data_IF_132184821601
#
_entry.id   IF_132184821601
#
_cell.length_a   1.000
_cell.length_b   1.000
_cell.length_c   1.000
_cell.angle_alpha   90.00
_cell.angle_beta   90.00
_cell.angle_gamma   90.00
#
_symmetry.space_group_name_H-M   'P 1'
#
loop_
_entity.id
_entity.type
_entity.pdbx_description
1 polymer ?
#
# COMPACT_ATOMS: atom_id res chain seq x y z
N UNK A 1 -103.98 49.83 -0.32
CA UNK A 1 -104.14 48.73 -0.02
C UNK A 1 -103.24 47.51 -0.52
N UNK A 2 -102.09 47.40 0.08
CA UNK A 2 -100.95 46.20 -0.23
C UNK A 2 -101.31 44.65 -0.03
N UNK A 3 -101.18 44.13 -0.43
CA UNK A 3 -101.34 42.53 0.09
C UNK A 3 -100.23 42.08 0.81
N UNK A 4 -100.46 41.00 2.31
CA UNK A 4 -98.93 40.77 2.46
C UNK A 4 -98.02 40.02 1.98
N UNK A 5 -96.86 39.86 2.67
CA UNK A 5 -95.82 39.02 2.15
C UNK A 5 -96.01 38.16 2.56
N UNK A 6 -95.87 36.82 1.21
CA UNK A 6 -96.03 35.44 1.69
C UNK A 6 -94.26 34.85 2.44
N UNK A 7 -94.44 34.28 3.20
CA UNK A 7 -93.30 33.59 4.03
C UNK A 7 -92.74 32.57 3.44
N UNK A 8 -91.71 32.89 2.48
CA UNK A 8 -90.48 31.69 2.09
C UNK A 8 -90.39 30.40 2.83
N UNK A 9 -91.00 29.39 2.91
CA UNK A 9 -90.10 28.52 3.70
C UNK A 9 -89.02 27.73 2.81
N UNK A 10 -88.42 27.72 3.73
CA UNK A 10 -86.90 26.84 2.92
C UNK A 10 -87.45 25.93 3.55
N UNK A 11 -86.65 24.73 2.53
CA UNK A 11 -86.94 23.38 3.13
C UNK A 11 -85.60 23.19 3.71
N UNK A 12 -85.97 22.12 4.80
CA UNK A 12 -84.94 21.59 6.14
C UNK A 12 -84.11 20.53 5.39
N UNK A 13 -82.60 21.33 5.04
CA UNK A 13 -81.67 20.48 4.61
C UNK A 13 -81.11 19.73 5.67
N UNK A 14 -81.40 17.96 5.17
CA UNK A 14 -81.13 17.06 5.85
C UNK A 14 -79.75 16.71 5.93
N UNK A 15 -79.39 16.43 7.03
CA UNK A 15 -78.02 15.96 7.44
C UNK A 15 -77.44 14.91 6.62
N UNK A 16 -76.22 15.54 5.57
CA UNK A 16 -75.61 14.97 4.47
C UNK A 16 -74.83 13.77 6.01
N UNK A 17 -74.85 12.49 5.60
CA UNK A 17 -74.41 11.60 6.16
C UNK A 17 -72.78 11.60 6.01
N UNK A 18 -71.34 11.70 6.76
CA UNK A 18 -70.09 11.98 6.57
C UNK A 18 -69.69 10.46 5.80
N UNK A 19 -68.64 10.62 4.70
CA UNK A 19 -68.13 9.57 4.04
C UNK A 19 -67.52 8.07 4.75
N UNK A 20 -68.02 7.69 4.50
CA UNK A 20 -67.49 6.05 5.00
C UNK A 20 -65.99 6.63 5.16
N UNK A 21 -65.16 6.07 6.50
CA UNK A 21 -63.76 6.08 6.32
C UNK A 21 -63.19 5.00 5.49
N UNK A 22 -62.13 4.99 4.54
CA UNK A 22 -61.85 3.92 3.86
C UNK A 22 -61.62 2.49 5.41
N UNK A 23 -61.82 1.76 5.26
CA UNK A 23 -61.41 0.54 6.63
C UNK A 23 -60.16 0.11 5.41
N UNK A 24 -59.66 0.62 6.05
CA UNK A 24 -57.75 0.39 5.83
C UNK A 24 -57.48 -1.75 6.48
N UNK A 25 -57.35 -2.59 6.06
CA UNK A 25 -57.37 -3.75 6.39
C UNK A 25 -55.45 -4.06 6.42
N UNK A 26 -55.48 -3.74 8.14
CA UNK A 26 -54.64 -4.20 8.92
C UNK A 26 -53.39 -5.19 8.22
N UNK A 27 -52.48 -5.12 7.31
CA UNK A 27 -52.11 -6.61 6.62
C UNK A 27 -52.01 -7.51 8.08
N UNK A 28 -52.42 -8.74 7.34
CA UNK A 28 -52.08 -9.58 8.51
C UNK A 28 -50.81 -10.13 9.27
N UNK A 29 -50.24 -10.39 10.43
CA UNK A 29 -49.27 -10.11 11.01
C UNK A 29 -48.58 -10.98 10.10
N UNK A 30 -48.87 -12.43 9.67
CA UNK A 30 -48.16 -12.83 9.13
C UNK A 30 -47.33 -12.74 7.91
N UNK A 31 -48.18 -11.73 7.10
CA UNK A 31 -47.65 -11.23 5.72
C UNK A 31 -46.69 -9.97 5.77
N UNK A 32 -46.58 -9.62 7.01
CA UNK A 32 -45.41 -8.51 7.72
C UNK A 32 -44.10 -9.51 8.10
N UNK A 33 -44.36 -10.66 8.64
CA UNK A 33 -43.46 -11.38 9.42
C UNK A 33 -42.90 -12.16 7.93
N UNK A 34 -43.63 -12.51 7.06
CA UNK A 34 -43.07 -12.98 5.76
C UNK A 34 -42.36 -11.82 5.02
N UNK A 35 -42.77 -10.68 4.55
CA UNK A 35 -42.19 -9.82 4.04
C UNK A 35 -40.49 -9.44 4.57
N UNK A 36 -40.48 -9.32 6.09
CA UNK A 36 -39.58 -9.16 6.83
C UNK A 36 -38.48 -10.35 6.67
N UNK A 37 -38.89 -11.70 6.40
CA UNK A 37 -38.23 -12.79 6.51
C UNK A 37 -37.72 -12.67 5.20
N UNK A 38 -38.20 -12.16 4.07
CA UNK A 38 -37.61 -12.40 2.61
C UNK A 38 -36.66 -10.97 2.48
N UNK A 39 -36.66 -10.24 2.81
CA UNK A 39 -36.02 -8.59 3.30
C UNK A 39 -34.40 -9.25 4.03
N UNK A 40 -34.91 -9.49 5.16
CA UNK A 40 -33.91 -10.47 5.70
C UNK A 40 -32.76 -11.77 4.84
N UNK A 41 -33.60 -12.09 4.42
CA UNK A 41 -32.81 -13.28 3.76
C UNK A 41 -32.30 -12.51 2.36
N UNK A 42 -33.05 -11.71 1.56
CA UNK A 42 -32.20 -10.83 0.37
C UNK A 42 -31.27 -10.24 0.88
N UNK A 43 -30.87 -9.46 2.16
CA UNK A 43 -29.95 -8.89 2.71
C UNK A 43 -29.33 -9.64 3.00
N UNK A 44 -29.26 -10.66 3.78
CA UNK A 44 -28.41 -12.07 4.11
C UNK A 44 -27.57 -12.79 2.64
N UNK A 45 -28.53 -12.86 1.70
CA UNK A 45 -28.13 -13.81 0.14
C UNK A 45 -26.83 -12.35 -0.45
N UNK A 46 -27.22 -11.05 -0.15
CA UNK A 46 -26.64 -9.71 -0.53
C UNK A 46 -25.38 -9.89 -0.02
N UNK A 47 -25.79 -10.23 1.36
CA UNK A 47 -24.25 -9.58 2.49
C UNK A 47 -22.80 -10.52 2.82
N UNK A 48 -23.69 -12.10 3.07
CA UNK A 48 -22.66 -13.21 3.15
C UNK A 48 -22.01 -13.65 2.19
N UNK A 49 -22.15 -13.24 1.04
CA UNK A 49 -20.90 -13.01 -0.38
C UNK A 49 -19.88 -12.04 -0.35
N UNK A 50 -20.00 -10.70 0.14
CA UNK A 50 -19.64 -10.01 0.03
C UNK A 50 -18.56 -9.79 1.19
N UNK A 51 -19.38 -9.93 2.91
CA UNK A 51 -18.48 -10.56 3.95
C UNK A 51 -17.29 -11.96 3.70
N UNK A 52 -17.95 -12.77 3.26
CA UNK A 52 -16.97 -13.92 2.79
C UNK A 52 -15.50 -13.33 1.48
N UNK A 53 -16.07 -12.78 0.84
CA UNK A 53 -15.09 -11.98 -0.18
C UNK A 53 -14.24 -11.12 0.89
N UNK A 54 -14.71 -10.28 1.65
CA UNK A 54 -13.94 -9.42 2.39
C UNK A 54 -13.07 -10.48 3.16
N UNK A 55 -13.64 -11.09 4.38
CA UNK A 55 -12.99 -12.00 4.73
C UNK A 55 -11.74 -13.12 4.44
N UNK A 56 -11.77 -13.34 3.09
CA UNK A 56 -11.02 -14.09 2.00
C UNK A 56 -10.02 -13.03 1.60
N UNK A 57 -10.21 -11.69 1.20
CA UNK A 57 -9.16 -10.76 0.76
C UNK A 57 -8.27 -9.86 1.88
N UNK A 58 -9.14 -10.23 3.42
CA UNK A 58 -8.77 -9.96 4.55
C UNK A 58 -7.20 -10.94 5.03
N UNK A 59 -7.18 -11.88 4.85
CA UNK A 59 -6.59 -13.73 4.86
C UNK A 59 -5.21 -13.11 3.87
N UNK A 60 -5.14 -13.10 2.45
CA UNK A 60 -4.29 -12.39 1.26
C UNK A 60 -3.55 -11.32 1.61
N UNK A 61 -4.45 -10.45 1.98
CA UNK A 61 -3.83 -8.48 2.34
C UNK A 61 -2.87 -8.52 3.50
N UNK A 62 -3.54 -9.48 4.42
CA UNK A 62 -2.46 -8.87 5.85
C UNK A 62 -2.30 -10.56 6.23
N UNK A 63 -1.01 -10.56 6.36
CA UNK A 63 -0.48 -11.83 6.68
C UNK A 63 -0.06 -12.08 7.89
N UNK A 64 -0.49 -12.94 8.76
CA UNK A 64 0.10 -13.39 10.07
C UNK A 64 1.56 -12.22 10.28
N UNK A 65 1.92 -11.40 11.62
CA UNK A 65 2.95 -11.24 11.95
C UNK A 65 4.06 -12.29 11.32
N UNK A 66 4.99 -12.19 10.62
CA UNK A 66 5.89 -13.03 10.70
C UNK A 66 6.78 -13.40 12.02
N UNK A 67 7.78 -13.93 12.32
CA UNK A 67 8.41 -13.80 12.95
C UNK A 67 9.21 -13.56 12.75
N UNK A 68 9.87 -12.06 13.51
CA UNK A 68 10.81 -10.86 13.54
C UNK A 68 12.25 -12.15 13.24
N UNK A 69 13.19 -11.86 12.75
CA UNK A 69 14.33 -12.69 12.65
C UNK A 69 15.26 -11.55 13.69
N UNK A 70 16.07 -11.84 14.80
CA UNK A 70 17.22 -11.01 15.17
C UNK A 70 18.03 -11.44 14.85
N UNK A 71 18.83 -10.58 14.28
CA UNK A 71 20.44 -9.99 14.34
C UNK A 71 21.23 -10.51 15.68
N UNK A 72 21.83 -11.97 15.72
CA UNK A 72 22.48 -12.35 16.83
C UNK A 72 23.65 -11.91 16.30
N UNK A 73 24.87 -11.42 17.24
CA UNK A 73 26.76 -11.71 16.75
C UNK A 73 26.91 -12.38 17.82
N UNK A 74 27.30 -14.21 16.67
CA UNK A 74 28.21 -15.36 17.71
C UNK A 74 29.02 -14.53 18.17
N UNK A 75 29.78 -15.26 19.17
CA UNK A 75 31.48 -14.82 20.02
C UNK A 75 32.30 -14.99 18.71
N UNK A 76 31.95 -14.76 17.64
CA UNK A 76 33.05 -15.19 16.63
C UNK A 76 33.21 -14.17 15.51
N UNK A 77 32.07 -12.94 15.96
CA UNK A 77 31.93 -11.44 15.84
C UNK A 77 30.83 -12.02 14.01
N UNK A 78 30.45 -13.40 14.07
CA UNK A 78 29.47 -13.52 12.91
C UNK A 78 27.86 -13.04 12.86
N UNK A 79 27.48 -12.23 12.33
CA UNK A 79 25.68 -12.08 12.33
C UNK A 79 24.91 -13.08 11.74
N UNK A 80 24.11 -13.53 12.68
CA UNK A 80 23.54 -15.32 12.93
C UNK A 80 21.92 -14.55 12.89
N UNK A 81 20.78 -15.19 12.25
CA UNK A 81 19.39 -14.88 12.35
C UNK A 81 19.18 -16.03 13.43
N UNK A 82 18.49 -14.96 14.28
CA UNK A 82 17.58 -16.55 15.29
C UNK A 82 16.12 -15.79 14.95
N UNK A 83 15.47 -17.13 14.96
CA UNK A 83 13.62 -16.65 15.26
C UNK A 83 13.40 -17.06 16.27
N UNK A 84 13.18 -16.28 17.21
CA UNK A 84 12.64 -16.16 18.39
C UNK A 84 11.12 -17.33 18.56
N UNK A 85 11.35 -18.34 18.89
CA UNK A 85 10.10 -18.99 19.18
C UNK A 85 9.44 -18.74 20.13
N UNK A 86 8.28 -17.63 20.02
CA UNK A 86 7.41 -17.53 21.04
C UNK A 86 7.37 -19.43 22.22
N UNK A 87 7.65 -18.40 23.10
CA UNK A 87 7.24 -19.46 24.35
C UNK A 87 6.20 -19.20 24.37
N UNK A 88 4.94 -20.30 24.61
CA UNK A 88 3.47 -20.51 24.54
C UNK A 88 3.24 -19.85 25.83
N UNK A 89 3.61 -18.53 26.03
CA UNK A 89 3.06 -17.52 26.97
C UNK A 89 1.83 -16.86 25.88
N UNK A 90 0.65 -16.86 26.78
CA UNK A 90 -0.22 -15.77 25.88
C UNK A 90 0.25 -14.60 26.23
N UNK A 91 0.05 -13.86 24.50
CA UNK A 91 0.29 -13.40 23.76
C UNK A 91 0.19 -11.14 24.62
N UNK A 92 0.64 -11.47 25.46
CA UNK A 92 0.65 -10.18 26.47
C UNK A 92 1.36 -8.99 25.05
N UNK A 93 -0.04 -8.26 24.30
CA UNK A 93 0.59 -7.85 23.36
C UNK A 93 1.61 -6.68 23.26
N UNK A 94 2.92 -6.78 23.42
CA UNK A 94 3.85 -5.74 22.91
C UNK A 94 2.97 -4.46 22.66
N UNK A 95 2.75 -3.56 23.26
CA UNK A 95 2.16 -2.00 22.52
C UNK A 95 2.95 -1.91 21.23
N UNK A 96 2.39 -2.27 20.02
CA UNK A 96 2.89 -1.55 18.96
C UNK A 96 2.81 0.08 19.07
N UNK A 97 4.05 0.63 18.63
CA UNK A 97 3.60 2.12 19.00
C UNK A 97 2.38 2.59 17.60
N UNK A 98 1.54 2.81 19.28
CA UNK A 98 0.36 3.26 18.85
C UNK A 98 0.34 4.70 18.08
N UNK A 99 -0.20 4.75 16.96
CA UNK A 99 -0.32 6.45 15.71
C UNK A 99 -0.36 7.72 16.70
N UNK A 100 -1.01 7.45 17.85
CA UNK A 100 -1.34 8.15 18.73
C UNK A 100 -0.07 8.58 19.39
N UNK A 101 0.68 7.51 19.63
CA UNK A 101 2.45 8.15 20.10
C UNK A 101 3.28 9.24 19.26
N UNK A 102 4.15 9.50 19.95
CA UNK A 102 5.48 9.98 19.47
C UNK A 102 6.12 9.40 18.57
N UNK A 103 6.51 8.07 18.41
CA UNK A 103 7.33 7.75 17.86
C UNK A 103 7.10 7.62 16.46
N UNK A 104 8.35 7.65 15.79
CA UNK A 104 8.50 8.06 14.32
C UNK A 104 8.34 6.43 13.57
N UNK A 105 7.63 5.93 12.81
CA UNK A 105 7.32 4.73 11.54
C UNK A 105 8.32 4.75 10.86
N UNK A 106 8.57 3.67 10.89
CA UNK A 106 9.41 3.06 9.72
C UNK A 106 8.87 2.05 8.87
N UNK A 107 8.32 2.11 7.44
CA UNK A 107 7.94 1.04 6.32
C UNK A 107 8.87 1.14 5.65
N UNK A 108 9.17 -0.30 5.45
CA UNK A 108 10.04 -0.69 3.98
C UNK A 108 8.57 -1.06 3.25
N UNK A 109 9.15 -0.48 1.31
CA UNK A 109 7.95 -0.66 0.44
C UNK A 109 8.97 -1.50 -0.57
N UNK A 110 8.06 -2.83 -0.64
CA UNK A 110 8.83 -3.27 -1.61
C UNK A 110 8.10 -3.76 -3.18
N UNK A 111 8.82 -3.47 -4.31
CA UNK A 111 8.25 -3.99 -5.76
C UNK A 111 8.97 -5.23 -5.75
N UNK A 112 8.14 -6.23 -6.01
CA UNK A 112 8.82 -7.62 -6.08
C UNK A 112 8.33 -8.21 -7.86
N UNK A 113 9.49 -8.74 -8.64
CA UNK A 113 8.92 -9.00 -10.01
C UNK A 113 8.93 -10.81 -9.47
N UNK A 114 7.73 -10.94 -9.83
CA UNK A 114 6.44 -12.93 -9.53
C UNK A 114 6.37 -12.60 -10.93
N UNK A 115 7.17 -12.44 -12.27
CA UNK A 115 6.47 -12.52 -13.73
C UNK A 115 5.98 -13.84 -14.14
N UNK A 116 5.46 -14.56 -14.69
CA UNK A 116 5.39 -15.94 -15.00
C UNK A 116 6.22 -16.47 -15.53
N UNK A 117 7.24 -15.43 -16.52
CA UNK A 117 7.84 -16.67 -16.68
C UNK A 117 9.44 -16.99 -16.13
N UNK A 118 9.40 -15.97 -14.80
CA UNK A 118 10.36 -16.16 -13.36
C UNK A 118 10.16 -17.79 -13.16
N UNK A 119 8.62 -17.30 -12.83
CA UNK A 119 8.17 -18.62 -11.94
C UNK A 119 7.93 -19.75 -12.51
N UNK A 120 7.96 -20.13 -14.31
CA UNK A 120 8.43 -20.61 -15.01
C UNK A 120 10.08 -20.89 -15.29
N UNK A 121 10.48 -20.59 -14.72
CA UNK A 121 12.22 -21.07 -15.00
C UNK A 121 12.59 -21.31 -13.56
N UNK A 122 11.84 -21.51 -12.54
CA UNK A 122 12.15 -21.63 -11.17
C UNK A 122 12.98 -20.74 -10.63
N UNK A 123 12.95 -19.79 -11.01
CA UNK A 123 13.85 -18.19 -9.93
C UNK A 123 12.95 -17.59 -9.37
N UNK A 124 13.57 -17.42 -8.15
CA UNK A 124 13.01 -16.86 -6.93
C UNK A 124 12.90 -16.02 -7.09
N UNK A 125 11.93 -15.19 -6.46
CA UNK A 125 11.20 -13.96 -6.21
C UNK A 125 12.53 -12.76 -6.15
N UNK A 126 12.58 -11.52 -6.85
CA UNK A 126 13.68 -10.39 -6.00
C UNK A 126 12.63 -9.36 -5.78
N UNK A 127 13.29 -8.58 -4.68
CA UNK A 127 12.81 -7.38 -4.12
C UNK A 127 13.61 -6.22 -5.51
N UNK A 128 12.89 -5.91 -6.63
CA UNK A 128 13.84 -4.55 -7.32
C UNK A 128 13.51 -3.32 -7.38
N UNK A 129 12.63 -3.55 -6.41
CA UNK A 129 12.46 -1.64 -5.68
C UNK A 129 12.13 -1.86 -4.00
N UNK A 130 13.04 -1.41 -3.50
CA UNK A 130 13.18 -1.38 -2.05
C UNK A 130 13.13 0.06 -1.60
N UNK A 131 11.93 1.09 -1.06
CA UNK A 131 11.82 2.53 -0.64
C UNK A 131 11.86 2.24 0.76
N UNK A 132 12.57 2.87 1.94
CA UNK A 132 12.54 2.72 2.98
C UNK A 132 11.60 4.36 3.25
N UNK A 133 10.64 4.23 4.05
CA UNK A 133 9.79 5.59 4.19
C UNK A 133 9.53 5.86 6.01
N UNK A 134 10.08 6.95 6.11
CA UNK A 134 10.23 6.81 7.76
C UNK A 134 8.70 8.49 7.66
N UNK A 135 8.22 8.27 8.87
CA UNK A 135 7.16 9.16 9.29
C UNK A 135 7.02 9.69 10.51
N UNK A 136 7.12 10.74 10.77
CA UNK A 136 7.05 11.38 12.24
C UNK A 136 5.72 11.76 11.98
N UNK A 137 4.81 10.93 12.86
CA UNK A 137 3.57 11.21 13.10
C UNK A 137 2.76 12.85 14.06
N UNK A 138 4.30 13.39 15.06
CA UNK A 138 4.12 14.51 15.32
C UNK A 138 4.01 15.77 14.76
N UNK A 139 5.69 15.55 14.07
CA UNK A 139 5.79 17.18 13.15
C UNK A 139 5.28 16.65 11.82
N UNK A 140 4.95 15.48 11.17
CA UNK A 140 4.38 15.24 9.81
C UNK A 140 5.30 15.22 8.68
N UNK A 141 6.15 14.83 9.49
CA UNK A 141 7.63 14.74 8.14
C UNK A 141 7.33 13.14 8.06
N UNK A 142 8.23 13.42 6.55
CA UNK A 142 8.17 12.32 5.95
C UNK A 142 9.48 11.84 4.94
N UNK A 143 10.29 10.88 5.54
CA UNK A 143 11.79 10.73 4.38
C UNK A 143 11.45 9.52 3.64
N UNK A 144 11.87 9.79 2.39
CA UNK A 144 11.61 8.64 1.40
C UNK A 144 13.16 8.48 1.13
N UNK A 145 13.27 7.23 0.92
CA UNK A 145 14.73 6.54 0.91
C UNK A 145 15.01 5.61 -0.14
N UNK A 146 15.16 5.73 -1.24
CA UNK A 146 15.37 4.59 -2.43
C UNK A 146 16.71 3.70 -2.57
N UNK A 147 16.23 2.05 -1.92
CA UNK A 147 17.75 1.91 -1.76
C UNK A 147 18.02 0.85 -2.98
N UNK A 148 19.40 1.19 -4.04
CA UNK A 148 19.64 0.31 -4.98
C UNK A 148 19.49 -1.18 -4.69
N UNK A 149 18.87 -1.80 -5.70
CA UNK A 149 19.14 -3.43 -5.55
C UNK A 149 20.38 -4.17 -5.64
N UNK A 150 21.17 -3.29 -6.37
CA UNK A 150 22.79 -3.46 -6.79
C UNK A 150 24.00 -3.05 -5.44
N UNK A 151 23.52 -2.84 -4.30
CA UNK A 151 23.92 -2.24 -2.93
C UNK A 151 24.84 -3.49 -2.92
N UNK A 152 26.04 -3.53 -2.22
CA UNK A 152 26.72 -4.84 -1.67
C UNK A 152 26.16 -5.13 -0.31
N UNK A 153 25.92 -5.33 0.88
CA UNK A 153 25.45 -5.54 1.69
C UNK A 153 25.86 -7.14 3.11
N UNK A 154 25.85 -6.91 3.78
CA UNK A 154 25.95 -8.00 4.73
C UNK A 154 24.56 -8.82 4.88
N UNK A 155 24.14 -9.81 4.12
CA UNK A 155 22.96 -10.33 4.32
C UNK A 155 23.15 -11.53 5.73
N UNK A 156 22.59 -11.10 6.69
CA UNK A 156 22.64 -12.19 8.42
C UNK A 156 22.30 -13.44 7.88
N UNK A 157 23.29 -14.25 8.27
CA UNK A 157 22.71 -15.89 8.07
C UNK A 157 23.53 -16.45 6.52
N UNK A 158 23.73 -15.44 5.38
CA UNK A 158 24.10 -15.54 4.17
C UNK A 158 25.32 -14.82 3.78
N UNK A 159 25.67 -14.01 4.09
CA UNK A 159 27.10 -13.03 4.20
C UNK A 159 26.55 -12.23 3.01
N UNK A 160 27.76 -11.70 2.53
CA UNK A 160 27.60 -10.71 1.32
C UNK A 160 27.55 -10.77 0.39
N UNK A 161 26.14 -9.96 -0.53
CA UNK A 161 25.28 -10.06 -1.56
C UNK A 161 25.17 -8.81 -2.19
N UNK A 162 24.12 -8.95 -3.12
CA UNK A 162 23.33 -7.75 -3.46
C UNK A 162 22.40 -7.59 -2.50
N UNK A 163 21.60 -6.85 -2.15
CA UNK A 163 20.55 -5.97 -1.10
C UNK A 163 19.24 -6.64 -1.73
N UNK A 164 19.03 -6.89 -3.02
CA UNK A 164 18.12 -7.70 -3.65
C UNK A 164 18.03 -9.28 -3.86
N UNK A 165 19.08 -9.92 -3.18
CA UNK A 165 19.46 -11.39 -2.87
C UNK A 165 18.51 -11.70 -1.35
N UNK A 166 18.50 -10.85 -0.71
CA UNK A 166 17.76 -10.86 0.48
C UNK A 166 16.41 -11.62 0.63
N UNK A 167 15.72 -10.93 -0.30
CA UNK A 167 14.54 -11.39 -0.63
C UNK A 167 14.34 -12.62 -1.42
N UNK A 168 15.29 -13.03 -2.28
CA UNK A 168 15.29 -14.54 -2.41
C UNK A 168 15.33 -15.66 -1.71
N UNK A 169 16.70 -15.28 -0.72
CA UNK A 169 16.88 -16.14 0.07
C UNK A 169 16.06 -15.72 1.06
N UNK A 170 15.47 -15.52 1.67
CA UNK A 170 14.59 -14.99 2.56
C UNK A 170 13.36 -15.87 2.07
N UNK A 171 12.86 -15.88 0.86
CA UNK A 171 11.47 -16.16 0.25
C UNK A 171 11.41 -18.26 0.02
N UNK A 172 12.85 -18.61 0.39
CA UNK A 172 13.47 -19.81 0.14
C UNK A 172 13.67 -20.73 1.69
N UNK A 173 13.31 -19.82 2.52
CA UNK A 173 14.04 -20.25 4.19
C UNK A 173 12.01 -20.03 4.81
N UNK A 174 12.69 -20.10 6.03
CA UNK A 174 11.64 -19.93 7.04
C UNK A 174 11.59 -18.43 7.31
N UNK A 175 12.19 -17.65 6.64
CA UNK A 175 12.83 -16.10 7.18
C UNK A 175 11.55 -15.27 6.43
N UNK A 176 10.88 -15.73 5.58
CA UNK A 176 10.07 -15.22 4.29
C UNK A 176 11.19 -13.81 3.56
N UNK A 177 10.45 -14.05 2.36
CA UNK A 177 11.56 -12.97 1.58
C UNK A 177 11.51 -11.26 2.33
N UNK A 178 10.00 -10.48 2.66
CA UNK A 178 10.05 -9.24 3.53
C UNK A 178 10.44 -9.18 4.66
N UNK A 179 10.58 -10.36 5.69
CA UNK A 179 11.25 -10.90 6.51
C UNK A 179 13.27 -10.20 7.10
N UNK A 180 14.07 -11.27 5.66
CA UNK A 180 15.21 -10.75 5.16
C UNK A 180 15.52 -9.66 4.77
N UNK A 181 14.78 -9.25 4.06
CA UNK A 181 15.17 -7.98 3.30
C UNK A 181 15.08 -6.80 4.64
N UNK A 182 14.16 -6.81 5.70
CA UNK A 182 14.24 -5.73 6.71
C UNK A 182 15.44 -6.07 8.42
N UNK A 183 15.52 -8.11 8.31
CA UNK A 183 16.80 -7.88 8.86
C UNK A 183 17.87 -7.55 8.44
N UNK A 184 18.14 -7.79 7.02
CA UNK A 184 18.99 -6.68 5.95
C UNK A 184 19.70 -5.80 5.92
N UNK A 185 18.10 -4.74 5.93
CA UNK A 185 18.23 -3.16 6.23
C UNK A 185 18.51 -2.59 7.50
N UNK A 186 17.67 -3.37 8.73
CA UNK A 186 18.05 -2.80 10.19
C UNK A 186 19.45 -3.33 10.58
N UNK A 187 20.00 -4.16 10.00
CA UNK A 187 21.45 -4.83 10.34
C UNK A 187 22.75 -3.64 9.78
N UNK A 188 22.35 -3.44 8.43
CA UNK A 188 23.03 -2.55 7.82
C UNK A 188 23.34 -0.75 7.59
N UNK A 189 22.02 -0.90 7.85
CA UNK A 189 21.86 0.87 7.86
C UNK A 189 21.30 1.42 9.70
N UNK A 190 21.51 0.05 10.04
CA UNK A 190 21.01 1.00 11.49
C UNK A 190 19.61 1.85 12.19
N UNK A 191 18.58 1.47 11.59
CA UNK A 191 17.51 1.87 11.56
C UNK A 191 16.34 0.55 11.87
N UNK A 192 15.62 0.53 12.72
CA UNK A 192 14.21 -0.04 12.61
C UNK A 192 13.58 -0.21 11.95
N UNK A 193 12.74 -1.29 11.16
CA UNK A 193 11.89 -1.34 10.39
C UNK A 193 10.83 -1.56 10.78
N UNK A 194 9.64 -1.14 11.04
CA UNK A 194 8.37 -1.37 11.61
C UNK A 194 7.84 -2.47 11.40
N UNK A 195 7.64 -1.76 9.79
CA UNK A 195 6.46 -2.72 9.12
C UNK A 195 6.68 -2.74 7.13
N UNK A 196 6.52 -3.49 6.93
CA UNK A 196 6.35 -3.80 5.18
C UNK A 196 5.14 -3.26 4.84
N UNK A 197 5.02 -3.48 3.44
CA UNK A 197 3.94 -2.55 1.73
C UNK A 197 5.00 -3.34 0.85
N UNK A 198 4.37 -4.90 0.31
CA UNK A 198 4.67 -5.50 -0.51
C UNK A 198 3.93 -5.64 -1.98
N UNK A 199 4.05 -5.37 -3.02
CA UNK A 199 3.41 -5.26 -4.01
C UNK A 199 4.41 -6.16 -5.27
N UNK A 200 3.35 -6.99 -6.42
CA UNK A 200 3.95 -7.05 -7.49
C UNK A 200 3.76 -6.33 -8.20
N UNK A 201 3.82 -6.40 -9.84
CA UNK A 201 3.88 -5.87 -11.05
C UNK A 201 2.41 -5.64 -11.36
N UNK A 202 1.84 -6.46 -11.77
CA UNK A 202 0.10 -6.80 -11.28
C UNK A 202 -0.75 -6.11 -10.76
N UNK A 203 -0.26 -6.05 -9.42
CA UNK A 203 -0.52 -5.00 -8.60
C UNK A 203 -0.44 -3.90 -8.30
N UNK A 204 0.59 -3.73 -8.61
CA UNK A 204 1.23 -1.97 -9.23
C UNK A 204 -0.09 -1.04 -10.21
N UNK A 205 -0.24 -1.99 -11.56
CA UNK A 205 -0.87 -1.90 -12.31
C UNK A 205 -2.29 -1.44 -11.79
N UNK A 206 -2.98 -2.86 -11.40
CA UNK A 206 -4.35 -2.62 -10.82
C UNK A 206 -4.32 -1.11 -9.85
N UNK A 207 -3.65 -0.98 -9.04
CA UNK A 207 -3.97 0.11 -8.08
C UNK A 207 -4.07 1.77 -8.72
N UNK A 208 -2.87 1.76 -9.45
CA UNK A 208 -2.87 2.83 -10.44
C UNK A 208 -4.17 3.20 -11.32
N UNK A 209 -4.46 1.83 -12.26
CA UNK A 209 -6.21 1.69 -13.07
C UNK A 209 -6.89 1.78 -12.20
N UNK A 210 -7.28 1.34 -10.78
CA UNK A 210 -7.93 2.10 -9.95
C UNK A 210 -8.31 3.02 -9.61
N UNK A 211 -7.18 3.84 -9.32
CA UNK A 211 -6.84 5.59 -9.15
C UNK A 211 -7.40 6.16 -10.01
N UNK A 212 -7.47 5.68 -11.53
CA UNK A 212 -8.10 6.24 -12.83
C UNK A 212 -6.42 6.58 -13.36
N UNK A 213 -4.96 6.23 -13.14
CA UNK A 213 -4.13 6.55 -13.34
C UNK A 213 -3.40 7.82 -12.69
N UNK A 214 -2.24 7.94 -13.04
CA UNK A 214 -1.47 8.74 -12.49
C UNK A 214 -0.82 9.94 -13.18
N UNK A 215 -0.63 11.16 -12.66
CA UNK A 215 0.07 12.56 -13.46
C UNK A 215 1.55 13.11 -13.11
N UNK A 216 2.29 12.79 -13.70
CA UNK A 216 3.82 12.77 -13.49
C UNK A 216 4.15 14.00 -13.88
N UNK A 217 5.00 15.05 -13.88
CA UNK A 217 5.92 15.46 -14.31
C UNK A 217 7.19 15.39 -14.45
N UNK A 218 7.66 14.63 -15.87
CA UNK A 218 8.67 14.10 -16.13
C UNK A 218 10.07 15.27 -16.75
N UNK A 219 10.50 15.53 -15.74
CA UNK A 219 11.49 16.88 -15.84
C UNK A 219 12.26 16.77 -17.40
N UNK A 220 12.87 15.73 -17.81
CA UNK A 220 13.77 15.50 -18.76
C UNK A 220 13.12 14.17 -19.93
N UNK A 221 12.99 14.56 -21.21
CA UNK A 221 12.78 13.40 -22.24
C UNK A 221 13.67 12.19 -21.86
N UNK A 222 12.67 11.04 -21.59
CA UNK A 222 13.21 9.63 -21.40
C UNK A 222 13.58 8.68 -22.44
N UNK A 223 14.26 8.42 -22.99
CA UNK A 223 14.47 7.79 -23.89
C UNK A 223 14.90 5.90 -23.55
N UNK A 224 14.33 5.04 -24.27
CA UNK A 224 14.60 3.30 -23.42
C UNK A 224 14.58 2.40 -24.45
N UNK A 225 15.57 2.38 -25.41
CA UNK A 225 15.44 1.38 -26.52
C UNK A 225 15.35 -0.28 -26.45
N UNK A 226 15.97 -0.45 -25.31
CA UNK A 226 16.14 -1.42 -24.62
C UNK A 226 15.29 -2.19 -23.56
N UNK A 227 14.26 -1.69 -23.12
CA UNK A 227 13.24 -1.90 -21.97
C UNK A 227 12.83 -3.15 -21.81
N UNK A 228 12.37 -4.11 -21.17
CA UNK A 228 12.07 -5.48 -21.45
C UNK A 228 10.79 -5.50 -21.39
N UNK A 229 9.95 -6.46 -22.83
CA UNK A 229 9.06 -6.75 -22.74
C UNK A 229 8.53 -8.74 -22.67
N UNK A 230 7.54 -8.45 -22.58
CA UNK A 230 7.26 -10.09 -22.38
C UNK A 230 7.40 -11.12 -23.56
N UNK A 231 7.82 -12.02 -23.10
CA UNK A 231 8.94 -12.97 -24.08
C UNK A 231 10.14 -13.07 -24.24
N UNK A 232 10.90 -12.51 -23.30
CA UNK A 232 12.26 -11.82 -23.62
C UNK A 232 12.51 -10.91 -24.65
N UNK A 233 11.90 -10.11 -25.15
CA UNK A 233 11.83 -9.25 -26.38
C UNK A 233 12.38 -7.95 -25.51
N UNK A 234 12.62 -6.62 -26.43
CA UNK A 234 12.53 -5.51 -25.98
C UNK A 234 11.81 -4.83 -26.49
N UNK A 235 11.03 -3.60 -25.84
CA UNK A 235 10.28 -2.39 -26.63
C UNK A 235 11.13 -0.99 -26.28
N UNK A 236 10.83 -0.29 -27.21
CA UNK A 236 11.36 0.95 -27.01
C UNK A 236 10.11 2.00 -26.72
N UNK A 237 10.77 3.04 -25.48
CA UNK A 237 9.80 3.51 -24.29
C UNK A 237 10.06 4.63 -24.89
N UNK A 238 9.08 5.93 -24.86
CA UNK A 238 9.63 7.32 -24.86
C UNK A 238 8.54 7.89 -24.04
N UNK A 239 9.50 8.90 -23.16
CA UNK A 239 8.44 9.87 -22.54
C UNK A 239 8.87 11.06 -22.72
N UNK A 240 7.56 12.04 -22.97
CA UNK A 240 8.35 13.35 -23.71
C UNK A 240 8.32 13.88 -21.84
N UNK A 241 8.86 15.59 -21.93
CA UNK A 241 9.14 16.64 -21.00
C UNK A 241 7.34 16.82 -20.78
N UNK A 242 7.51 17.32 -19.09
CA UNK A 242 6.08 17.57 -18.61
C UNK A 242 5.11 17.17 -18.31
N UNK A 243 4.07 17.69 -17.86
CA UNK A 243 2.88 16.38 -17.29
C UNK A 243 2.22 15.47 -18.16
N UNK A 244 2.47 14.22 -17.61
CA UNK A 244 2.12 13.44 -18.55
C UNK A 244 0.82 12.12 -17.67
N UNK A 245 0.03 11.99 -18.22
CA UNK A 245 -1.16 11.06 -17.56
C UNK A 245 -1.26 9.70 -18.02
N UNK A 246 -0.67 8.88 -17.09
CA UNK A 246 -0.36 7.32 -16.98
C UNK A 246 -1.32 6.70 -16.78
N UNK A 247 -1.53 5.96 -17.07
CA UNK A 247 -2.34 4.26 -16.75
C UNK A 247 -0.93 3.43 -15.87
N UNK A 248 -1.82 2.51 -15.58
CA UNK A 248 -0.63 1.34 -14.87
C UNK A 248 0.12 0.80 -15.37
N UNK A 249 0.05 0.46 -16.54
CA UNK A 249 0.94 -0.20 -17.55
C UNK A 249 2.35 0.59 -18.08
N UNK A 250 1.70 1.94 -18.09
CA UNK A 250 2.74 3.40 -18.57
C UNK A 250 3.21 3.23 -17.64
N UNK A 251 3.17 3.64 -15.91
CA UNK A 251 3.27 4.16 -15.05
C UNK A 251 4.84 3.04 -14.50
N UNK A 252 4.41 1.80 -14.47
CA UNK A 252 5.17 0.74 -14.14
C UNK A 252 6.19 0.77 -15.54
N UNK A 253 6.10 0.49 -16.60
CA UNK A 253 7.10 1.37 -17.48
C UNK A 253 8.23 2.17 -16.48
N UNK A 254 7.60 3.51 -16.93
CA UNK A 254 7.83 4.49 -16.26
C UNK A 254 9.09 4.28 -15.35
N UNK A 255 8.56 3.78 -14.17
CA UNK A 255 9.15 3.07 -12.77
C UNK A 255 10.29 2.34 -12.88
N UNK A 256 10.52 1.43 -13.81
CA UNK A 256 11.65 0.50 -14.16
C UNK A 256 12.27 0.92 -15.41
N UNK A 257 12.25 2.02 -16.51
CA UNK A 257 13.25 2.22 -17.29
C UNK A 257 14.35 2.50 -16.76
N UNK A 258 15.47 2.19 -17.40
CA UNK A 258 16.84 2.31 -16.92
C UNK A 258 18.08 2.56 -17.74
N UNK A 259 17.74 2.54 -19.19
CA UNK A 259 18.69 2.96 -20.63
C UNK A 259 19.89 4.01 -20.31
N UNK A 260 18.81 4.86 -20.15
CA UNK A 260 19.64 6.02 -20.20
C UNK A 260 20.02 6.51 -19.26
N UNK A 261 20.08 5.78 -17.93
CA UNK A 261 20.16 6.57 -16.40
C UNK A 261 20.43 4.78 -15.70
N UNK A 262 21.40 5.93 -14.40
CA UNK A 262 21.32 4.84 -13.78
C UNK A 262 20.19 4.51 -12.14
N UNK A 263 20.92 4.18 -11.19
CA UNK A 263 19.22 3.46 -10.60
C UNK A 263 18.99 4.39 -9.75
N UNK A 264 19.70 5.29 -9.35
CA UNK A 264 19.15 6.68 -8.70
C UNK A 264 18.44 7.41 -9.40
N UNK A 265 18.34 7.45 -10.38
CA UNK A 265 17.14 8.22 -11.30
C UNK A 265 15.86 7.38 -11.71
N UNK A 266 16.03 6.06 -11.65
CA UNK A 266 14.68 5.03 -11.36
C UNK A 266 14.33 4.82 -9.71
N UNK A 267 15.16 5.48 -8.77
CA UNK A 267 15.05 5.72 -7.31
C UNK A 267 13.71 6.99 -7.52
N UNK A 268 13.84 8.50 -7.91
CA UNK A 268 13.65 9.07 -7.85
C UNK A 268 12.22 9.21 -8.82
N UNK A 269 12.69 8.66 -9.79
CA UNK A 269 10.88 7.77 -10.49
C UNK A 269 9.70 7.39 -9.44
N UNK A 270 10.26 6.37 -9.05
CA UNK A 270 9.62 5.63 -8.32
C UNK A 270 9.17 6.43 -7.14
N UNK A 271 9.57 7.53 -6.50
CA UNK A 271 9.13 8.50 -5.28
C UNK A 271 8.07 9.68 -6.14
N UNK A 272 8.24 9.99 -7.54
CA UNK A 272 7.90 10.97 -7.98
C UNK A 272 5.86 9.85 -8.19
N UNK A 273 6.78 9.38 -8.30
CA UNK A 273 4.81 7.74 -8.80
C UNK A 273 4.50 7.77 -7.32
N UNK A 274 4.86 7.56 -6.12
CA UNK A 274 4.23 7.33 -4.63
C UNK A 274 3.72 9.02 -4.71
N UNK A 275 4.50 10.32 -5.32
CA UNK A 275 4.06 11.00 -4.52
C UNK A 275 2.39 11.73 -5.37
N UNK A 276 2.87 11.12 -6.76
CA UNK A 276 1.55 11.35 -7.44
C UNK A 276 0.52 10.36 -7.18
N UNK A 277 0.56 9.56 -6.72
CA UNK A 277 -0.40 8.26 -6.48
C UNK A 277 -1.09 8.60 -5.36
N UNK A 278 0.00 9.75 -3.79
CA UNK A 278 -0.86 9.61 -2.82
C UNK A 278 -1.78 11.22 -3.02
N UNK A 279 -1.66 11.84 -4.15
CA UNK A 279 -2.31 13.48 -4.34
C UNK A 279 -3.21 12.54 -5.33
N UNK A 280 -3.80 11.73 -6.15
CA UNK A 280 -4.73 11.21 -6.70
C UNK A 280 -5.74 10.49 -5.59
N UNK A 281 -5.46 9.50 -4.77
CA UNK A 281 -5.85 9.45 -3.49
C UNK A 281 -6.25 10.63 -2.52
N UNK A 282 -5.97 11.73 -2.34
CA UNK A 282 -6.20 12.31 -2.13
C UNK A 282 -7.83 13.37 -2.74
N UNK A 283 -7.32 13.68 -4.09
CA UNK A 283 -8.23 13.76 -4.59
C UNK A 283 -9.63 13.33 -4.83
N UNK A 284 -9.33 11.94 -4.65
CA UNK A 284 -10.70 11.21 -5.40
C UNK A 284 -11.42 10.89 -3.64
N UNK A 285 -11.07 11.48 -2.75
CA UNK A 285 -11.69 11.35 -1.54
C UNK A 285 -11.56 9.70 -0.70
N UNK A 286 -10.73 8.93 -1.07
CA UNK A 286 -10.66 7.41 -1.26
C UNK A 286 -10.39 6.99 0.54
N UNK A 287 -10.05 8.08 1.51
CA UNK A 287 -11.02 7.39 2.73
C UNK A 287 -12.21 7.07 2.71
N UNK A 288 -12.85 7.67 2.00
CA UNK A 288 -14.52 7.07 2.26
C UNK A 288 -14.85 5.71 1.44
N UNK A 289 -14.03 5.65 0.72
CA UNK A 289 -14.10 4.36 -0.01
C UNK A 289 -12.90 3.70 0.59
N UNK A 290 -12.63 3.36 2.01
CA UNK A 290 -11.35 2.62 1.51
C UNK A 290 -11.27 1.05 2.08
N UNK A 291 -12.77 0.92 2.69
CA UNK A 291 -13.57 -0.64 2.45
C UNK A 291 -13.27 -1.26 1.09
N UNK A 292 -14.32 -0.19 0.51
CA UNK A 292 -14.26 -0.90 -0.97
C UNK A 292 -12.85 -1.17 -1.87
N UNK A 293 -11.53 -0.08 -1.72
CA UNK A 293 -10.14 -0.44 -2.26
C UNK A 293 -9.56 -1.57 -1.71
N UNK A 294 -9.72 -2.26 -0.33
CA UNK A 294 -8.94 -3.10 0.49
C UNK A 294 -10.10 -4.61 0.00
N UNK A 295 -10.96 -4.59 -0.53
CA UNK A 295 -11.51 -5.67 -1.22
C UNK A 295 -11.01 -5.59 -2.84
N UNK A 296 -11.04 -4.92 -3.42
CA UNK A 296 -10.75 -4.33 -5.03
C UNK A 296 -9.59 -4.86 -4.96
N UNK A 297 -8.48 -4.50 -4.39
CA UNK A 297 -6.98 -4.74 -4.20
C UNK A 297 -6.71 -6.05 -3.20
N UNK A 298 -7.30 -6.76 -3.04
CA UNK A 298 -7.39 -7.59 -2.35
C UNK A 298 -6.26 -9.06 -2.38
N UNK A 299 -5.37 -9.54 -2.47
CA UNK A 299 -4.13 -10.15 -3.07
C UNK A 299 -3.32 -9.50 -4.04
N UNK A 300 -3.23 -8.33 -3.66
CA UNK A 300 -2.53 -7.29 -4.74
C UNK A 300 -1.41 -6.69 -4.05
N UNK A 301 -1.67 -6.75 -2.50
CA UNK A 301 -0.70 -6.04 -1.49
C UNK A 301 -0.93 -6.74 -0.46
N UNK A 302 0.42 -7.24 -0.21
CA UNK A 302 0.91 -7.37 1.19
C UNK A 302 1.51 -6.84 2.20
N UNK A 303 1.21 -7.22 3.57
CA UNK A 303 1.38 -6.18 4.12
C UNK A 303 1.34 -6.68 5.50
N UNK A 304 2.20 -6.50 6.92
CA UNK A 304 2.31 -7.02 8.43
C UNK A 304 1.19 -5.80 8.90
N UNK A 305 1.00 -4.80 8.37
CA UNK A 305 -0.01 -3.34 8.91
C UNK A 305 -1.26 -4.24 9.00
N UNK A 306 -2.22 -3.89 10.51
CA UNK A 306 -3.43 -4.30 10.41
C UNK A 306 -4.07 -3.23 9.96
N UNK A 307 -5.67 -3.44 9.65
CA UNK A 307 -6.70 -2.41 8.97
C UNK A 307 -6.65 -1.64 9.40
N UNK A 308 -6.40 -1.56 11.05
CA UNK A 308 -6.94 -0.36 11.72
C UNK A 308 -5.36 0.75 11.41
N UNK A 309 -4.43 0.53 11.21
CA UNK A 309 -3.14 0.61 11.53
C UNK A 309 -3.46 1.75 9.48
N UNK A 310 -3.27 0.73 8.81
CA UNK A 310 -3.78 1.59 7.27
C UNK A 310 -4.48 2.57 7.08
N UNK A 311 -5.85 2.33 8.37
CA UNK A 311 -6.74 3.15 7.89
C UNK A 311 -6.14 4.48 8.66
N UNK A 312 -5.27 4.46 9.53
CA UNK A 312 -4.72 5.58 10.65
C UNK A 312 -3.56 6.43 9.88
N UNK A 313 -3.14 5.49 9.03
CA UNK A 313 -1.93 5.84 8.66
C UNK A 313 -2.66 6.90 7.15
N UNK A 314 -3.18 6.19 6.14
CA UNK A 314 -4.30 6.90 5.73
C UNK A 314 -4.84 8.34 5.60
N UNK A 315 -4.97 8.30 6.96
CA UNK A 315 -5.69 9.70 7.58
C UNK A 315 -4.17 10.45 7.90
N UNK A 316 -3.07 9.95 8.63
CA UNK A 316 -2.31 10.77 8.51
C UNK A 316 -1.07 11.11 7.35
N UNK A 317 -1.75 10.67 6.41
CA UNK A 317 -0.96 10.81 4.92
C UNK A 317 -2.18 12.10 4.15
N UNK A 318 -2.98 12.38 4.38
CA UNK A 318 -3.83 12.81 4.19
C UNK A 318 -3.63 14.63 4.72
N UNK A 319 -3.42 14.09 5.99
CA UNK A 319 -3.20 15.79 6.75
C UNK A 319 -1.53 16.04 6.66
N UNK A 320 -0.99 15.34 6.03
CA UNK A 320 0.86 15.72 5.41
C UNK A 320 0.91 16.70 4.61
N UNK A 321 1.42 17.75 4.83
CA UNK A 321 1.66 18.26 3.27
C UNK A 321 2.69 18.22 2.55
N UNK A 322 2.35 18.20 1.23
CA UNK A 322 3.54 18.26 0.10
C UNK A 322 5.12 18.94 0.47
N UNK A 323 5.33 19.78 1.02
CA UNK A 323 6.75 20.48 1.46
C UNK A 323 7.05 19.41 2.95
N UNK A 324 6.45 18.74 3.46
CA UNK A 324 7.01 17.82 4.66
C UNK A 324 7.18 16.74 3.64
N UNK A 325 7.32 16.43 2.40
CA UNK A 325 7.89 14.87 2.10
C UNK A 325 9.02 15.35 1.74
N UNK A 326 10.24 14.36 2.44
CA UNK A 326 11.84 14.66 1.96
C UNK A 326 11.90 13.88 1.48
N UNK A 327 12.54 13.59 0.15
CA UNK A 327 13.19 13.05 -0.56
C UNK A 327 14.81 13.19 -0.39
N UNK A 328 15.18 11.04 -0.12
CA UNK A 328 16.74 11.30 0.07
C UNK A 328 17.41 10.44 -1.12
N UNK A 329 18.62 10.17 -1.13
CA UNK A 329 19.34 9.32 -2.48
C UNK A 329 20.46 8.83 -1.79
N UNK A 330 21.28 7.82 -1.60
CA UNK A 330 22.30 6.90 -1.41
C UNK A 330 23.19 7.64 -2.47
N UNK A 331 23.09 8.31 -3.46
CA UNK A 331 24.31 9.33 -4.69
C UNK A 331 24.60 9.70 -4.03
N UNK A 332 25.97 9.32 -4.37
CA UNK A 332 27.25 10.18 -3.87
C UNK A 332 27.96 9.34 -2.32
N UNK A 333 27.16 8.44 -1.51
CA UNK A 333 27.39 7.92 -0.49
C UNK A 333 27.83 6.35 -0.66
N UNK A 334 27.67 6.00 -2.30
CA UNK A 334 27.97 4.89 -2.72
C UNK A 334 29.00 5.32 -4.02
N UNK A 335 29.77 3.78 -4.68
CA UNK A 335 30.30 3.44 -5.92
C UNK A 335 30.39 2.33 -6.12
N UNK A 336 30.43 2.89 -7.92
CA UNK A 336 30.63 1.37 -8.69
C UNK A 336 31.66 0.43 -8.16
N UNK A 337 31.50 -0.97 -8.38
CA UNK A 337 32.45 -2.08 -8.19
C UNK A 337 31.97 -2.98 -9.17
N UNK A 338 33.29 -3.07 -9.67
CA UNK A 338 33.13 -4.66 -10.89
C UNK A 338 33.97 -6.02 -9.62
N UNK A 339 33.13 -6.79 -9.54
CA UNK A 339 33.90 -7.92 -9.18
C UNK A 339 34.50 -9.10 -10.07
N UNK A 340 36.27 -9.10 -9.99
CA UNK A 340 36.79 -10.23 -10.53
C UNK A 340 36.12 -11.12 -11.78
N UNK A 341 34.93 -11.83 -10.98
CA UNK A 341 33.77 -12.12 -11.95
C UNK A 341 33.24 -11.67 -13.20
N UNK A 342 32.72 -10.04 -13.31
CA UNK A 342 32.45 -9.80 -13.89
C UNK A 342 31.00 -8.72 -12.93
N UNK A 343 30.65 -9.53 -12.51
CA UNK A 343 29.40 -8.76 -11.66
C UNK A 343 30.21 -7.77 -10.99
N UNK A 344 28.38 -6.76 -10.91
CA UNK A 344 28.75 -5.66 -10.72
C UNK A 344 28.06 -4.82 -9.32
N UNK A 345 28.08 -4.45 -8.45
CA UNK A 345 28.17 -3.79 -7.23
C UNK A 345 27.99 -2.74 -7.73
N UNK A 346 27.06 -1.92 -6.00
CA UNK A 346 27.48 -0.72 -5.71
C UNK A 346 27.73 -0.74 -3.79
N UNK A 347 29.21 -0.69 -3.78
CA UNK A 347 29.37 -0.20 -2.16
C UNK A 347 29.39 0.90 -1.49
N UNK A 348 28.59 0.53 -0.60
CA UNK A 348 28.17 1.69 0.35
C UNK A 348 29.64 2.21 1.32
N UNK A 349 29.76 3.78 1.82
CA UNK A 349 30.08 4.46 2.22
C UNK A 349 29.49 4.33 3.66
N UNK A 350 29.54 3.36 4.27
CA UNK A 350 28.64 3.08 6.08
C UNK A 350 28.24 4.46 6.73
N UNK A 351 29.51 5.37 6.84
CA UNK A 351 29.76 6.37 7.64
C UNK A 351 28.13 7.83 7.18
N UNK A 352 28.60 7.99 5.86
CA UNK A 352 27.91 8.47 4.84
C UNK A 352 26.45 7.86 4.67
N UNK A 353 25.91 7.03 4.81
CA UNK A 353 24.88 6.12 4.24
C UNK A 353 24.34 6.71 5.99
N UNK A 354 24.74 6.11 7.27
CA UNK A 354 23.44 6.32 8.40
C UNK A 354 23.89 7.88 8.39
N UNK A 355 24.50 8.35 7.55
CA UNK A 355 24.77 10.28 8.04
C UNK A 355 23.08 10.82 7.32
N UNK A 356 22.72 9.76 6.07
CA UNK A 356 21.41 10.10 5.65
C UNK A 356 21.02 9.63 6.11
N UNK A 357 20.41 8.46 6.55
CA UNK A 357 19.58 7.73 7.52
C UNK A 357 19.42 8.83 8.99
N UNK A 358 20.14 9.38 9.27
CA UNK A 358 19.86 10.09 10.78
C UNK A 358 19.37 11.14 10.13
N UNK A 359 19.63 11.49 9.05
CA UNK A 359 18.79 13.21 8.44
C UNK A 359 17.88 12.94 8.03
N UNK A 360 17.68 11.83 7.32
CA UNK A 360 16.05 11.22 7.06
C UNK A 360 14.79 11.41 8.53
N UNK A 361 15.88 10.81 9.46
CA UNK A 361 14.83 10.31 10.87
C UNK A 361 15.14 11.46 11.99
N UNK A 362 15.66 12.38 11.79
CA UNK A 362 15.56 13.52 12.40
C UNK A 362 14.78 14.58 11.76
N UNK A 363 14.07 15.19 12.58
CA UNK A 363 12.89 16.18 12.10
C UNK A 363 13.60 17.64 12.10
N UNK A 364 13.37 18.41 11.43
CA UNK A 364 14.47 19.57 11.12
C UNK A 364 13.75 20.78 12.42
N UNK A 365 14.65 21.20 13.19
CA UNK A 365 14.14 21.93 14.48
C UNK A 365 13.87 23.73 14.04
#
# INVERSE_FOLDING_TARGET
>A
MQPPAEALVYPEEQPVAPPARPRWRRPARWAVAVVSLLIAGGLAAYLIPILLAAHRAYGEVFVTPVPRPTVVINPQGTPELVLETPEPHEPTPTPLPSWDGTERINILLLGVDTTPERVAQGDPPRSDTMILVSIDPVTRQVGMLPIPRDLLVRIPGYGDDKINAAYAYGALSEFTGPGLVRATIEYNFGIPVHYFAEVDFQGFIRIVDTLGGVTVDVPAPIKDDEHPAEGFNYTRLYFPTGLQHMDGRTALRYVRTRHDDNDFARGARQQQVLEALREQAIQLELLARASELIDELGGTVRTDLRPRDVLALARLGVEIDKDDIHSYSLQGAVSDYWAPNGAFYLVANWPAVRQIVAEMTVSPQ
#
